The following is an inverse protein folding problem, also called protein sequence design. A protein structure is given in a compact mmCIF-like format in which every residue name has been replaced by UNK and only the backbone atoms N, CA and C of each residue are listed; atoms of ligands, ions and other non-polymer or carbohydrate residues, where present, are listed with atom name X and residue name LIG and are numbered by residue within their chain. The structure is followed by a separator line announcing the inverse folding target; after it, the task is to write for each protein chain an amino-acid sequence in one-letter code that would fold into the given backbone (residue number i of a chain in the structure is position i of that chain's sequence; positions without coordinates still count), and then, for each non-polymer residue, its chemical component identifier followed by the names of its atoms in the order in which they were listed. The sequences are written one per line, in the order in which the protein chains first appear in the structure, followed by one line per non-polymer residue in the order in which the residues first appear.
data_IF_463117235608
#
_entry.id   IF_463117235608
#
_cell.length_a   1.000
_cell.length_b   1.000
_cell.length_c   1.000
_cell.angle_alpha   90.00
_cell.angle_beta   90.00
_cell.angle_gamma   90.00
#
_symmetry.space_group_name_H-M   'P 1'
#
loop_
_entity.id
_entity.type
_entity.pdbx_description
1 polymer ?
#
# COMPACT_ATOMS: atom_id res chain seq x y z
N UNK A 1 -11.40 -14.77 14.25
CA UNK A 1 -10.53 -15.05 14.13
C UNK A 1 -9.26 -16.07 13.99
N UNK A 2 -10.13 -17.09 15.29
CA UNK A 2 -9.04 -18.31 15.71
C UNK A 2 -9.09 -19.45 14.59
N UNK A 3 -10.32 -19.20 13.70
CA UNK A 3 -10.26 -20.56 12.77
C UNK A 3 -9.79 -20.25 11.45
N UNK A 4 -9.06 -19.76 11.18
CA UNK A 4 -7.81 -19.36 10.48
C UNK A 4 -6.51 -19.76 10.61
N UNK A 5 -6.41 -19.61 11.85
CA UNK A 5 -4.38 -20.29 12.37
C UNK A 5 -4.25 -21.68 12.11
N UNK A 6 -5.49 -22.27 12.18
CA UNK A 6 -5.04 -23.88 11.47
C UNK A 6 -4.91 -24.07 10.02
N UNK A 7 -5.19 -22.94 8.99
CA UNK A 7 -5.27 -23.63 7.77
C UNK A 7 -4.09 -22.96 7.12
N UNK A 8 -3.64 -22.30 7.35
CA UNK A 8 -2.23 -22.32 6.92
C UNK A 8 -1.13 -23.35 7.51
N UNK A 9 -1.16 -23.15 8.82
CA UNK A 9 -0.39 -24.65 9.76
C UNK A 9 -0.52 -26.24 9.07
N UNK A 10 -2.15 -26.34 9.37
CA UNK A 10 -2.21 -27.55 9.21
C UNK A 10 -1.97 -28.38 8.01
N UNK A 11 -2.29 -27.49 6.41
CA UNK A 11 -2.28 -27.55 5.21
C UNK A 11 -0.61 -27.89 4.97
N UNK A 12 0.32 -27.37 5.49
CA UNK A 12 1.77 -27.96 5.41
C UNK A 12 1.96 -29.16 6.16
N UNK A 13 1.66 -29.34 7.07
CA UNK A 13 1.65 -30.41 8.34
C UNK A 13 1.24 -31.80 7.33
N UNK A 14 0.04 -31.32 6.18
CA UNK A 14 -1.19 -32.48 5.78
C UNK A 14 -0.20 -32.70 4.91
N UNK A 15 0.59 -31.93 3.99
CA UNK A 15 1.28 -32.36 2.92
C UNK A 15 2.96 -33.58 3.18
N UNK A 16 2.75 -33.85 4.00
CA UNK A 16 3.74 -35.90 3.86
C UNK A 16 1.95 -36.57 3.66
N UNK A 17 2.15 -36.74 2.54
CA UNK A 17 1.42 -38.58 2.16
C UNK A 17 1.35 -38.51 0.84
N UNK A 18 2.54 -39.77 0.42
CA UNK A 18 2.49 -40.05 -0.73
C UNK A 18 1.41 -40.65 -1.41
N UNK A 19 1.45 -40.92 -2.59
CA UNK A 19 0.64 -41.55 -3.97
C UNK A 19 -0.60 -41.07 -4.83
N UNK A 20 -0.49 -40.89 -6.16
CA UNK A 20 -0.97 -41.31 -7.51
C UNK A 20 -2.53 -40.91 -7.48
N UNK A 21 -3.46 -40.50 -6.43
CA UNK A 21 -5.19 -40.09 -7.14
C UNK A 21 -4.60 -38.49 -7.17
N UNK A 22 -4.50 -37.92 -7.58
CA UNK A 22 -3.96 -36.46 -7.87
C UNK A 22 -5.10 -35.94 -8.89
N UNK A 23 -6.25 -36.60 -9.10
CA UNK A 23 -7.39 -35.64 -9.21
C UNK A 23 -8.78 -34.72 -8.39
N UNK A 24 -8.66 -33.62 -8.19
CA UNK A 24 -9.57 -32.51 -6.97
C UNK A 24 -8.46 -32.27 -5.73
N UNK A 25 -6.83 -32.04 -5.94
CA UNK A 25 -6.04 -31.48 -4.96
C UNK A 25 -6.28 -29.85 -5.10
N UNK A 26 -5.94 -29.82 -3.43
CA UNK A 26 -5.73 -28.85 -2.86
C UNK A 26 -4.38 -28.16 -2.98
N UNK A 27 -4.16 -26.97 -3.31
CA UNK A 27 -2.97 -26.54 -3.95
C UNK A 27 -3.10 -25.48 -3.16
N UNK A 28 -1.82 -25.95 -1.99
CA UNK A 28 -1.34 -24.75 -0.96
C UNK A 28 -0.26 -23.65 -1.59
N UNK A 29 -0.46 -22.96 -1.78
CA UNK A 29 0.32 -21.47 -1.88
C UNK A 29 1.31 -21.56 -1.17
N UNK A 30 2.39 -21.73 -1.13
CA UNK A 30 3.27 -21.23 -0.25
C UNK A 30 3.64 -20.07 0.70
N UNK A 31 4.32 -19.63 1.50
CA UNK A 31 4.04 -17.98 2.08
C UNK A 31 5.06 -17.06 1.10
N UNK A 32 5.67 -17.69 0.24
CA UNK A 32 6.37 -17.11 -1.34
C UNK A 32 5.90 -16.63 -2.03
N UNK A 33 4.43 -17.34 -2.53
CA UNK A 33 3.67 -16.33 -3.17
C UNK A 33 2.64 -15.17 -2.75
N UNK A 34 3.44 -13.83 -3.44
CA UNK A 34 2.52 -13.07 -3.06
C UNK A 34 0.89 -12.83 -2.95
N UNK A 35 0.76 -12.41 -2.00
CA UNK A 35 -1.14 -12.54 -2.31
C UNK A 35 -1.84 -13.37 -1.79
N UNK A 36 -1.20 -14.24 -1.36
CA UNK A 36 -1.63 -15.80 -1.15
C UNK A 36 -2.09 -15.49 0.52
N UNK A 37 -2.84 -16.43 0.88
CA UNK A 37 -3.60 -16.56 2.33
C UNK A 37 -2.35 -16.59 3.26
N UNK A 38 -0.99 -17.79 2.74
CA UNK A 38 -0.13 -17.39 3.68
C UNK A 38 0.47 -16.16 3.99
N UNK A 39 0.53 -15.51 2.40
CA UNK A 39 1.49 -14.43 2.55
C UNK A 39 0.83 -13.48 3.42
N UNK A 40 -0.64 -13.11 2.99
CA UNK A 40 -0.74 -11.87 3.57
C UNK A 40 -1.47 -12.29 5.17
N UNK A 41 -1.06 -13.66 5.97
CA UNK A 41 -1.35 -14.13 7.18
C UNK A 41 -0.10 -13.69 7.96
N UNK A 42 1.20 -14.19 6.59
CA UNK A 42 2.07 -13.45 7.69
C UNK A 42 3.44 -12.19 7.61
N UNK A 43 2.42 -11.37 6.68
CA UNK A 43 2.51 -9.98 6.29
C UNK A 43 1.80 -9.16 7.94
N UNK A 44 0.60 -9.88 8.00
CA UNK A 44 -0.28 -9.42 9.51
C UNK A 44 0.29 -9.66 10.58
N UNK A 45 0.95 -10.51 10.63
CA UNK A 45 1.61 -10.96 12.10
C UNK A 45 3.06 -10.12 12.08
N UNK A 46 4.31 -10.21 10.84
CA UNK A 46 5.19 -9.06 11.03
C UNK A 46 4.81 -7.45 11.72
N UNK A 47 3.52 -7.30 10.99
CA UNK A 47 2.91 -5.96 11.48
C UNK A 47 2.32 -5.64 12.71
N UNK A 48 1.73 -6.91 13.03
CA UNK A 48 1.62 -7.34 14.60
C UNK A 48 2.43 -7.05 15.36
N UNK A 49 3.84 -7.94 15.12
CA UNK A 49 4.79 -7.77 16.22
C UNK A 49 5.79 -7.07 15.87
N UNK A 50 5.39 -5.47 15.11
CA UNK A 50 6.06 -3.86 15.05
C UNK A 50 5.05 -3.48 15.77
N UNK A 51 3.70 -3.29 15.68
CA UNK A 51 3.19 -2.70 16.61
C UNK A 51 2.98 -3.19 18.05
N UNK A 52 3.57 -4.10 18.51
CA UNK A 52 3.72 -5.12 19.48
C UNK A 52 4.78 -4.20 20.48
N UNK A 53 6.07 -3.98 19.54
CA UNK A 53 7.18 -3.71 20.11
C UNK A 53 7.47 -2.24 19.95
N UNK A 54 7.29 -1.49 19.54
CA UNK A 54 6.99 -0.17 19.12
C UNK A 54 5.78 0.69 19.62
N UNK A 55 4.59 0.11 19.38
CA UNK A 55 3.23 0.75 20.00
C UNK A 55 2.31 0.57 18.83
N UNK A 56 1.11 1.38 19.31
CA UNK A 56 0.23 1.57 18.26
C UNK A 56 0.87 2.67 16.95
N UNK A 57 0.38 2.16 16.28
CA UNK A 57 0.62 3.11 14.70
C UNK A 57 -0.02 4.67 15.42
N UNK A 58 0.66 5.98 14.94
CA UNK A 58 0.02 7.57 15.49
C UNK A 58 -0.54 8.11 13.98
N UNK A 59 -0.02 7.90 13.06
CA UNK A 59 0.22 8.18 11.14
C UNK A 59 -0.72 6.57 10.42
N UNK A 60 -1.68 7.20 10.07
CA UNK A 60 -2.05 6.39 8.61
C UNK A 60 -2.17 7.60 7.38
N UNK A 61 -1.20 7.27 6.53
CA UNK A 61 -1.00 7.81 5.06
C UNK A 61 -1.06 6.64 4.29
N UNK A 62 -1.98 7.12 2.97
CA UNK A 62 -2.35 6.58 1.90
C UNK A 62 -1.80 7.45 0.74
N UNK A 63 -1.17 6.44 -0.23
CA UNK A 63 -0.62 7.28 -1.85
C UNK A 63 -1.53 6.45 -2.70
N UNK A 64 -2.34 7.18 -3.49
CA UNK A 64 -3.01 6.99 -4.61
C UNK A 64 -2.01 7.08 -5.84
N UNK A 65 -1.78 6.20 -6.73
CA UNK A 65 -1.27 6.41 -8.09
C UNK A 65 -2.23 7.43 -9.18
N UNK A 66 -1.61 8.39 -9.45
CA UNK A 66 -2.67 9.01 -10.72
C UNK A 66 -1.73 8.87 -12.07
N UNK A 67 -2.54 8.16 -13.14
CA UNK A 67 -2.11 7.78 -13.90
C UNK A 67 -1.38 8.81 -15.18
N UNK A 68 -2.27 10.00 -14.98
CA UNK A 68 -2.16 11.09 -15.38
C UNK A 68 -1.44 12.26 -14.76
N UNK A 69 -0.34 12.09 -14.26
CA UNK A 69 0.85 12.81 -13.58
C UNK A 69 1.16 13.49 -14.81
N UNK A 70 2.41 14.24 -14.44
CA UNK A 70 2.72 15.10 -16.05
C UNK A 70 4.28 14.45 -16.12
N UNK A 71 4.75 13.80 -15.24
CA UNK A 71 6.31 12.87 -15.53
C UNK A 71 5.65 11.46 -16.13
N UNK A 72 4.30 11.04 -16.48
CA UNK A 72 3.67 10.28 -17.02
C UNK A 72 3.15 10.51 -18.69
N UNK A 73 2.57 11.69 -18.50
CA UNK A 73 2.04 12.30 -19.98
C UNK A 73 2.65 12.96 -20.76
N UNK A 74 4.12 13.33 -20.16
CA UNK A 74 4.82 14.15 -20.90
C UNK A 74 5.56 13.03 -21.52
N UNK A 75 5.64 11.57 -21.59
CA UNK A 75 6.70 10.66 -21.36
C UNK A 75 5.63 9.67 -22.49
N UNK A 76 4.49 9.89 -22.29
CA UNK A 76 3.73 9.16 -24.03
C UNK A 76 4.21 9.60 -25.37
N UNK A 77 3.92 8.77 -26.11
CA UNK A 77 4.07 9.14 -27.49
C UNK A 77 2.98 9.21 -28.06
N UNK A 78 2.46 9.98 -29.28
CA UNK A 78 1.52 10.82 -29.79
C UNK A 78 0.35 9.61 -30.29
N UNK A 79 -0.36 9.79 -29.42
CA UNK A 79 -1.99 8.76 -29.13
C UNK A 79 -1.78 7.64 -28.00
N UNK A 80 -0.87 8.15 -27.51
CA UNK A 80 -0.69 6.35 -26.22
C UNK A 80 -1.38 7.03 -25.19
N UNK A 81 -2.25 6.07 -24.70
CA UNK A 81 -2.88 5.83 -22.67
C UNK A 81 -2.06 5.83 -22.00
N UNK A 82 -1.95 5.93 -20.81
CA UNK A 82 -0.79 5.91 -19.82
C UNK A 82 -0.82 3.72 -19.41
N UNK A 83 -2.60 3.44 -20.10
CA UNK A 83 -3.13 2.02 -19.76
C UNK A 83 -1.88 1.56 -20.90
N UNK A 84 -1.56 2.01 -22.27
CA UNK A 84 -0.78 1.57 -23.09
C UNK A 84 0.58 0.96 -22.54
N UNK A 85 1.09 1.76 -21.86
CA UNK A 85 2.30 1.67 -20.50
C UNK A 85 2.48 1.72 -19.38
N UNK A 86 1.97 0.54 -18.96
CA UNK A 86 2.11 0.27 -17.57
C UNK A 86 3.15 0.27 -16.55
N UNK A 87 4.35 -0.08 -17.17
CA UNK A 87 5.67 0.14 -17.04
C UNK A 87 6.39 1.41 -16.49
N UNK A 88 5.82 2.85 -17.18
CA UNK A 88 6.13 4.04 -16.97
C UNK A 88 5.30 4.20 -15.55
N UNK A 89 3.72 3.97 -16.09
CA UNK A 89 2.99 4.14 -14.72
C UNK A 89 3.99 3.35 -13.48
N UNK A 90 4.00 2.43 -13.81
CA UNK A 90 4.87 1.82 -12.18
C UNK A 90 6.25 2.24 -11.77
N UNK A 91 6.79 2.99 -13.32
CA UNK A 91 8.29 3.37 -12.58
C UNK A 91 7.86 4.50 -11.63
N UNK A 92 6.95 5.49 -12.14
CA UNK A 92 6.72 6.99 -12.02
C UNK A 92 5.95 6.81 -10.66
N UNK A 93 4.90 5.97 -10.26
CA UNK A 93 4.50 5.33 -8.82
C UNK A 93 5.84 5.24 -8.08
N UNK A 94 6.89 4.46 -8.38
CA UNK A 94 7.94 3.25 -7.41
C UNK A 94 8.78 4.70 -7.19
N UNK A 95 9.04 5.72 -7.98
CA UNK A 95 9.68 7.21 -7.72
C UNK A 95 9.09 8.09 -6.68
N UNK A 96 7.86 7.90 -6.82
CA UNK A 96 7.33 9.26 -6.38
C UNK A 96 6.96 8.40 -4.85
N UNK A 97 6.91 7.24 -4.58
CA UNK A 97 6.71 6.40 -3.18
C UNK A 97 8.28 6.71 -2.14
N UNK A 98 9.23 6.46 -3.08
CA UNK A 98 10.78 6.77 -2.49
C UNK A 98 11.21 7.91 -2.68
N UNK A 99 10.54 8.51 -2.88
CA UNK A 99 10.49 10.34 -2.13
C UNK A 99 9.91 10.63 -1.36
N UNK A 100 8.24 10.16 -1.41
CA UNK A 100 7.51 10.28 0.02
C UNK A 100 8.50 9.12 1.47
N UNK A 101 8.45 8.22 0.68
CA UNK A 101 9.28 7.36 2.51
C UNK A 101 10.70 8.53 2.39
N UNK A 102 11.43 8.95 1.84
CA UNK A 102 12.74 9.92 1.83
C UNK A 102 11.59 11.12 2.53
N UNK A 103 11.22 11.65 2.76
CA UNK A 103 10.78 12.82 3.58
C UNK A 103 10.17 12.30 4.58
N UNK A 104 9.04 11.26 4.77
CA UNK A 104 8.50 10.88 6.27
C UNK A 104 9.72 10.42 7.17
N UNK A 105 10.48 9.71 6.31
CA UNK A 105 11.74 9.24 7.16
C UNK A 105 13.41 9.38 7.50
N UNK A 106 13.78 10.68 6.19
CA UNK A 106 14.77 10.54 5.98
C UNK A 106 14.88 12.44 6.86
N UNK A 107 14.22 12.72 5.98
CA UNK A 107 13.63 14.62 6.08
C UNK A 107 13.13 14.63 7.39
N UNK A 108 12.54 13.54 8.08
CA UNK A 108 11.67 13.60 9.61
C UNK A 108 11.03 14.79 9.55
N UNK A 109 9.99 14.75 8.34
CA UNK A 109 8.79 15.55 7.94
C UNK A 109 7.64 15.71 9.23
N UNK A 110 7.56 14.38 9.90
CA UNK A 110 6.89 14.68 11.22
C UNK A 110 7.18 14.12 12.39
N UNK A 111 8.45 14.17 12.20
CA UNK A 111 9.55 14.15 13.62
C UNK A 111 9.89 12.95 13.27
N UNK A 112 10.97 12.50 14.13
CA UNK A 112 11.48 11.00 14.17
C UNK A 112 10.80 9.51 13.94
N UNK A 113 10.52 9.33 13.46
CA UNK A 113 9.84 7.84 13.08
C UNK A 113 10.62 6.85 13.94
N UNK A 114 9.95 6.03 15.04
CA UNK A 114 10.59 4.72 15.11
C UNK A 114 10.18 3.71 14.86
N UNK A 115 9.01 3.48 13.87
CA UNK A 115 8.89 1.95 13.05
C UNK A 115 7.84 2.37 11.79
N UNK A 116 7.63 1.71 10.96
CA UNK A 116 6.75 1.90 9.54
C UNK A 116 6.68 0.89 9.29
N UNK A 117 5.22 0.42 8.53
CA UNK A 117 4.94 -0.79 7.93
C UNK A 117 4.64 -0.05 6.40
N UNK A 118 4.78 -0.62 5.26
CA UNK A 118 3.94 -0.15 4.33
C UNK A 118 3.30 -1.72 3.56
N UNK A 119 2.50 -1.24 2.63
CA UNK A 119 2.00 -2.35 1.40
C UNK A 119 1.75 -1.92 0.55
N UNK A 120 1.49 -2.17 -0.59
CA UNK A 120 1.53 -1.36 -1.85
C UNK A 120 -0.20 -2.68 -2.17
N UNK A 121 -0.70 -2.25 -2.35
CA UNK A 121 -2.12 -2.67 -2.77
C UNK A 121 -2.79 -2.70 -4.57
N UNK A 122 -3.05 -3.12 -5.13
CA UNK A 122 -3.38 -2.91 -6.57
C UNK A 122 -4.96 -2.96 -6.23
N UNK A 123 -5.67 -1.25 -6.90
CA UNK A 123 -6.90 -1.13 -6.72
C UNK A 123 -7.11 -1.99 -7.69
N UNK A 124 -8.92 -2.03 -7.60
CA UNK A 124 -9.77 -2.43 -8.66
C UNK A 124 -9.67 -2.25 -10.37
N UNK A 125 -9.01 -0.92 -10.80
CA UNK A 125 -8.59 -0.16 -11.76
C UNK A 125 -6.91 -0.57 -12.02
N UNK A 126 -6.43 -1.60 -11.51
CA UNK A 126 -5.02 -2.14 -11.70
C UNK A 126 -4.24 -1.21 -11.02
N UNK A 127 -4.25 0.26 -10.60
CA UNK A 127 -3.29 1.02 -9.98
C UNK A 127 -2.70 0.51 -8.37
N UNK A 128 -1.32 0.89 -8.34
CA UNK A 128 -1.19 0.48 -7.28
C UNK A 128 -1.63 1.68 -6.02
N UNK A 129 -1.42 1.56 -4.93
CA UNK A 129 -2.41 2.14 -3.80
C UNK A 129 -0.93 1.67 -2.30
N UNK A 130 -0.68 2.93 -1.56
CA UNK A 130 0.27 2.65 -0.70
C UNK A 130 -0.75 3.51 0.43
N UNK A 131 -0.69 1.86 1.53
CA UNK A 131 -0.49 2.02 2.73
C UNK A 131 0.24 2.01 4.07
N UNK A 132 0.95 3.55 4.43
CA UNK A 132 1.90 3.28 5.20
C UNK A 132 1.27 3.50 6.57
N UNK A 133 1.27 3.13 7.39
CA UNK A 133 1.66 3.20 8.71
C UNK A 133 3.07 3.20 9.55
N UNK A 134 3.19 4.70 10.35
CA UNK A 134 4.22 5.38 10.80
C UNK A 134 3.69 5.60 12.45
N UNK A 135 5.16 4.44 13.14
CA UNK A 135 5.34 4.44 14.41
C UNK A 135 5.92 5.57 14.89
N UNK A 136 5.51 6.73 15.71
CA UNK A 136 6.60 7.78 16.18
C UNK A 136 7.31 7.62 17.46
N UNK A 137 8.57 7.74 17.38
CA UNK A 137 9.62 7.76 18.93
C UNK A 137 8.49 8.55 19.49
N UNK A 138 8.34 7.93 21.03
CA UNK A 138 7.85 8.31 22.39
C UNK A 138 8.59 9.66 22.59
N UNK A 139 7.61 10.97 22.88
CA UNK A 139 8.20 12.22 22.89
C UNK A 139 8.65 13.12 21.76
N UNK A 140 8.38 12.65 20.40
CA UNK A 140 8.68 12.87 19.42
C UNK A 140 7.30 13.49 18.17
N UNK A 141 5.69 12.89 19.01
CA UNK A 141 4.68 13.44 18.20
C UNK A 141 4.34 14.90 18.66
N UNK A 142 3.67 15.64 16.99
CA UNK A 142 3.09 16.30 17.00
C UNK A 142 2.07 17.12 18.17
N UNK A 143 2.03 17.52 19.06
CA UNK A 143 1.00 17.81 20.28
C UNK A 143 0.15 19.20 20.41
N UNK A 144 0.58 19.78 19.13
CA UNK A 144 -0.07 21.22 19.19
C UNK A 144 -1.37 20.84 18.01
N UNK A 145 -2.16 21.80 17.93
CA UNK A 145 -3.07 22.33 16.78
C UNK A 145 -1.95 22.75 15.33
N UNK A 146 -1.25 23.95 15.92
CA UNK A 146 -0.51 24.78 15.15
C UNK A 146 0.88 23.69 14.78
N UNK A 147 1.12 22.94 15.15
CA UNK A 147 2.07 22.15 15.12
C UNK A 147 1.54 21.23 13.34
N UNK A 148 0.56 20.67 13.80
CA UNK A 148 -0.49 19.83 12.91
C UNK A 148 -0.87 20.57 11.62
N UNK A 149 -1.43 22.26 11.33
CA UNK A 149 -1.30 23.08 10.51
C UNK A 149 -0.48 23.25 9.95
N UNK A 150 0.72 23.28 10.27
CA UNK A 150 2.08 23.46 9.56
C UNK A 150 2.49 22.28 8.41
N UNK A 151 1.84 20.77 8.69
CA UNK A 151 2.03 19.86 7.72
C UNK A 151 1.49 18.96 7.16
N UNK A 152 0.08 19.27 7.91
CA UNK A 152 -0.95 18.50 7.04
C UNK A 152 -1.89 19.67 6.23
N UNK A 153 -2.41 20.16 5.01
CA UNK A 153 -2.67 20.31 4.29
C UNK A 153 -3.76 19.36 3.72
N UNK A 154 -5.28 20.46 3.05
CA UNK A 154 -6.40 19.41 2.20
C UNK A 154 -6.22 20.78 0.55
N UNK A 155 -6.48 20.17 0.16
CA UNK A 155 -6.53 20.92 -1.15
C UNK A 155 -8.19 20.46 -1.92
N UNK A 156 -8.92 20.93 -1.95
CA UNK A 156 -10.18 21.14 -2.92
C UNK A 156 -9.98 21.13 -4.36
N UNK A 157 -10.26 20.06 -5.27
CA UNK A 157 -10.01 19.90 -6.36
C UNK A 157 -10.73 21.11 -6.81
N UNK A 158 -9.77 21.23 -7.96
CA UNK A 158 -10.66 22.84 -8.48
C UNK A 158 -11.17 22.66 -9.93
N UNK A 159 -12.35 23.24 -9.67
CA UNK A 159 -13.54 22.72 -10.22
C UNK A 159 -13.59 22.91 -12.34
N UNK A 160 -12.45 23.93 -12.25
CA UNK A 160 -12.26 24.38 -13.88
C UNK A 160 -11.26 23.32 -14.25
N UNK A 161 -10.27 22.51 -13.39
CA UNK A 161 -9.51 21.62 -14.14
C UNK A 161 -10.28 20.46 -14.34
N UNK A 162 -11.63 19.93 -13.48
CA UNK A 162 -12.11 18.95 -13.70
C UNK A 162 -13.79 19.17 -14.31
N UNK A 163 -13.71 20.19 -15.15
CA UNK A 163 -14.76 20.84 -16.04
C UNK A 163 -15.03 20.07 -17.45
N UNK A 164 -13.70 19.78 -18.03
CA UNK A 164 -13.28 19.10 -19.47
C UNK A 164 -13.74 17.87 -19.58
N UNK A 165 -13.69 17.03 -18.74
CA UNK A 165 -13.58 15.18 -19.14
C UNK A 165 -14.96 14.90 -18.36
N UNK A 166 -16.14 14.38 -19.21
CA UNK A 166 -17.31 14.03 -19.33
C UNK A 166 -17.22 12.43 -18.55
N UNK A 167 -16.45 11.75 -17.40
CA UNK A 167 -16.50 10.94 -16.89
C UNK A 167 -16.63 11.21 -15.25
N UNK A 168 -17.89 10.91 -14.81
CA UNK A 168 -18.28 11.30 -13.45
C UNK A 168 -17.19 10.27 -12.58
N UNK A 169 -17.20 10.92 -11.31
CA UNK A 169 -17.11 10.13 -9.73
C UNK A 169 -18.11 10.20 -9.87
N UNK A 170 -18.57 8.78 -9.64
CA UNK A 170 -19.92 8.06 -9.06
C UNK A 170 -19.54 8.01 -7.94
N UNK A 171 -19.68 8.72 -6.95
CA UNK A 171 -19.78 8.42 -5.23
C UNK A 171 -20.29 6.63 -5.04
N UNK A 172 -19.81 5.91 -4.76
CA UNK A 172 -19.96 4.35 -4.18
C UNK A 172 -20.92 4.70 -2.70
N UNK A 173 -21.81 3.74 -2.88
CA UNK A 173 -22.69 3.49 -1.46
C UNK A 173 -21.65 4.06 -0.11
#
# INVERSE_FOLDING_TARGET
MMRTYNKCLVDVISAGETRASEVGKRVVLPRSFPGGDCDMMQRFLNAMAIVQRFGKPDYFITMTCNPYWDEITRNLEPGQQPQDRPELVSRVYRAKLRSLMDLLIKKRYFREVAAYVHVTEFQKRGLPHEHILLIMKKGRNLTTPDAYDKVISAELPDKDKYTSTGKGFSPGP
#
